data_IF_277891314202
#
_entry.id   IF_277891314202
#
_cell.length_a   1.000
_cell.length_b   1.000
_cell.length_c   1.000
_cell.angle_alpha   90.00
_cell.angle_beta   90.00
_cell.angle_gamma   90.00
#
_symmetry.space_group_name_H-M   'P 1'
#
loop_
_entity.id
_entity.type
_entity.pdbx_description
1 polymer ?
2 non-polymer ?
3 non-polymer ?
4 water ?
#
# COMPACT_ATOMS: atom_id res chain seq x y z
N UNK A 4 0.04 -21.90 22.37
CA UNK A 4 0.04 -20.48 21.86
C UNK A 4 -0.72 -20.40 20.53
N UNK A 5 -1.95 -19.86 20.51
CA UNK A 5 -2.77 -19.86 19.29
C UNK A 5 -2.20 -18.85 18.28
N UNK A 6 -2.30 -19.16 17.00
CA UNK A 6 -1.85 -18.21 15.95
C UNK A 6 -2.89 -17.12 15.79
N UNK A 7 -2.46 -15.87 15.55
CA UNK A 7 -3.43 -14.80 15.46
C UNK A 7 -4.24 -14.84 14.18
N UNK A 8 -5.47 -14.33 14.25
CA UNK A 8 -6.40 -14.13 13.12
C UNK A 8 -6.30 -12.68 12.63
N UNK A 9 -5.84 -11.77 13.48
CA UNK A 9 -5.71 -10.33 13.17
C UNK A 9 -4.52 -9.74 13.93
N UNK A 10 -3.82 -8.80 13.30
CA UNK A 10 -2.69 -8.05 13.91
C UNK A 10 -2.97 -6.58 13.73
N UNK A 11 -2.27 -5.76 14.49
CA UNK A 11 -2.33 -4.30 14.26
C UNK A 11 -0.97 -3.87 13.75
N UNK A 12 -1.04 -2.96 12.79
CA UNK A 12 0.14 -2.46 12.07
C UNK A 12 0.15 -0.95 12.23
N UNK A 13 1.28 -0.43 12.68
CA UNK A 13 1.55 1.02 12.71
C UNK A 13 2.33 1.39 11.44
N UNK A 14 1.86 2.42 10.77
CA UNK A 14 2.56 3.05 9.62
C UNK A 14 2.90 4.47 10.04
N UNK A 15 4.18 4.83 9.96
CA UNK A 15 4.56 6.24 10.13
C UNK A 15 5.25 6.78 8.91
N UNK A 16 4.99 8.02 8.56
CA UNK A 16 5.75 8.76 7.53
C UNK A 16 6.15 10.10 8.11
N UNK A 17 7.44 10.39 7.96
CA UNK A 17 7.97 11.71 8.38
C UNK A 17 9.07 12.16 7.46
N UNK A 18 8.89 13.35 6.88
CA UNK A 18 9.98 14.05 6.19
C UNK A 18 10.64 14.90 7.26
N UNK A 19 11.85 14.50 7.61
CA UNK A 19 12.61 15.03 8.77
C UNK A 19 13.31 16.34 8.40
N UNK A 20 13.28 16.77 7.14
CA UNK A 20 13.86 18.09 6.76
C UNK A 20 15.35 18.18 7.06
N UNK A 21 16.03 17.03 7.01
CA UNK A 21 17.51 16.92 7.15
C UNK A 21 17.97 17.32 8.55
N UNK A 22 17.07 17.33 9.53
CA UNK A 22 17.38 17.75 10.92
C UNK A 22 17.24 16.57 11.85
N UNK A 23 18.07 16.46 12.90
CA UNK A 23 17.90 15.40 13.88
C UNK A 23 16.54 15.56 14.53
N UNK A 24 15.94 14.46 14.99
CA UNK A 24 14.66 14.57 15.69
C UNK A 24 14.86 15.15 17.08
N UNK A 25 13.75 15.55 17.74
CA UNK A 25 13.83 15.96 19.14
C UNK A 25 13.98 14.73 20.04
N UNK A 26 14.19 14.99 21.33
CA UNK A 26 14.53 13.86 22.24
C UNK A 26 13.31 12.95 22.43
N UNK A 27 12.10 13.48 22.32
CA UNK A 27 10.89 12.65 22.55
C UNK A 27 10.01 12.66 21.29
N UNK A 28 9.76 11.47 20.73
CA UNK A 28 8.89 11.34 19.53
C UNK A 28 7.80 10.29 19.82
N UNK A 29 7.56 9.94 21.08
CA UNK A 29 6.55 8.92 21.46
C UNK A 29 5.12 9.22 20.95
N UNK A 30 4.75 10.50 20.84
CA UNK A 30 3.40 10.93 20.37
C UNK A 30 3.13 10.31 19.00
N UNK A 31 4.18 10.21 18.17
CA UNK A 31 4.06 9.60 16.82
C UNK A 31 3.55 8.17 16.93
N UNK A 32 4.24 7.36 17.71
CA UNK A 32 3.99 5.91 17.81
C UNK A 32 2.69 5.68 18.58
N UNK A 33 2.24 6.65 19.35
CA UNK A 33 0.97 6.58 20.12
C UNK A 33 -0.21 7.16 19.34
N UNK A 34 -0.02 7.60 18.10
CA UNK A 34 -1.13 8.16 17.28
C UNK A 34 -1.84 9.27 18.05
N UNK A 35 -1.06 10.20 18.59
CA UNK A 35 -1.55 11.39 19.35
C UNK A 35 -1.30 12.66 18.53
N UNK A 36 -2.29 13.56 18.51
CA UNK A 36 -2.15 14.87 17.90
C UNK A 36 -3.46 15.25 17.30
N UNK A 37 -3.46 15.49 15.99
CA UNK A 37 -4.68 15.89 15.24
C UNK A 37 -5.16 14.72 14.39
N UNK A 38 -6.44 14.75 14.01
CA UNK A 38 -7.00 13.78 13.10
C UNK A 38 -7.73 12.72 13.84
N UNK A 39 -7.68 11.49 13.32
CA UNK A 39 -8.30 10.28 13.92
C UNK A 39 -7.25 9.63 14.80
N UNK A 40 -7.30 9.89 16.11
CA UNK A 40 -6.24 9.55 17.06
C UNK A 40 -6.65 8.28 17.82
N UNK A 41 -5.66 7.69 18.45
CA UNK A 41 -5.82 6.43 19.20
C UNK A 41 -6.24 6.75 20.63
N UNK A 42 -7.12 5.92 21.17
CA UNK A 42 -7.62 6.06 22.55
C UNK A 42 -6.47 5.93 23.54
N UNK A 43 -6.51 6.77 24.56
CA UNK A 43 -5.50 6.77 25.66
C UNK A 43 -5.42 5.38 26.30
N UNK A 44 -6.53 4.67 26.41
CA UNK A 44 -6.58 3.38 27.10
C UNK A 44 -5.73 2.32 26.38
N UNK A 45 -5.32 2.58 25.11
CA UNK A 45 -4.47 1.65 24.34
C UNK A 45 -2.98 1.97 24.43
N UNK A 46 -2.57 3.00 25.15
CA UNK A 46 -1.19 3.50 25.03
C UNK A 46 -0.16 2.43 25.36
N UNK A 47 -0.46 1.50 26.27
CA UNK A 47 0.58 0.52 26.63
C UNK A 47 0.53 -0.71 25.71
N UNK A 48 -0.48 -0.82 24.86
CA UNK A 48 -0.70 -2.04 24.03
C UNK A 48 0.21 -1.89 22.81
N UNK A 49 1.18 -2.78 22.60
CA UNK A 49 2.07 -2.63 21.46
C UNK A 49 1.31 -3.02 20.19
N UNK A 50 1.58 -2.33 19.09
CA UNK A 50 1.20 -2.84 17.77
C UNK A 50 2.06 -4.08 17.52
N UNK A 51 1.63 -4.94 16.62
CA UNK A 51 2.37 -6.15 16.24
C UNK A 51 3.57 -5.80 15.38
N UNK A 52 3.39 -4.88 14.46
CA UNK A 52 4.43 -4.47 13.47
C UNK A 52 4.40 -2.95 13.45
N UNK A 53 5.58 -2.35 13.48
CA UNK A 53 5.75 -0.89 13.25
C UNK A 53 6.57 -0.73 11.98
N UNK A 54 6.05 0.06 11.05
CA UNK A 54 6.73 0.39 9.77
C UNK A 54 6.94 1.88 9.72
N UNK A 55 8.20 2.29 9.66
CA UNK A 55 8.61 3.72 9.85
C UNK A 55 9.32 4.26 8.59
N UNK A 56 8.60 5.07 7.81
CA UNK A 56 9.13 5.65 6.57
C UNK A 56 9.62 7.05 6.86
N UNK A 57 10.87 7.32 6.58
CA UNK A 57 11.38 8.71 6.63
C UNK A 57 11.85 9.18 5.26
N UNK A 58 11.85 10.49 5.15
CA UNK A 58 12.40 11.20 3.97
C UNK A 58 13.25 12.35 4.50
N UNK A 59 14.25 12.72 3.73
CA UNK A 59 15.21 13.77 4.15
C UNK A 59 15.76 13.38 5.54
N UNK A 60 16.09 12.12 5.72
CA UNK A 60 16.52 11.54 7.01
C UNK A 60 18.03 11.74 7.10
N UNK A 61 18.52 12.52 8.08
CA UNK A 61 19.96 12.81 8.17
C UNK A 61 20.76 11.78 8.99
N UNK A 62 20.06 10.83 9.59
CA UNK A 62 20.66 9.92 10.57
C UNK A 62 21.24 8.72 9.85
N UNK A 63 22.18 8.08 10.50
CA UNK A 63 22.63 6.75 10.03
C UNK A 63 21.52 5.75 10.40
N UNK A 64 21.53 4.58 9.76
CA UNK A 64 20.57 3.51 10.10
C UNK A 64 20.73 3.19 11.60
N UNK A 65 21.96 3.12 12.08
CA UNK A 65 22.21 2.80 13.50
C UNK A 65 21.58 3.86 14.40
N UNK A 66 21.81 5.13 14.11
CA UNK A 66 21.32 6.22 14.99
C UNK A 66 19.78 6.15 15.05
N UNK A 67 19.14 5.93 13.91
CA UNK A 67 17.66 5.95 13.85
C UNK A 67 17.12 4.69 14.52
N UNK A 68 17.70 3.52 14.27
CA UNK A 68 17.25 2.28 14.96
C UNK A 68 17.30 2.45 16.49
N UNK A 69 18.39 3.03 16.99
CA UNK A 69 18.57 3.36 18.44
C UNK A 69 17.34 4.12 18.93
N UNK A 70 17.06 5.25 18.30
CA UNK A 70 15.96 6.16 18.71
C UNK A 70 14.62 5.41 18.61
N UNK A 71 14.42 4.66 17.52
CA UNK A 71 13.11 3.99 17.38
C UNK A 71 12.96 2.93 18.45
N UNK A 72 13.95 2.06 18.63
CA UNK A 72 13.77 0.95 19.59
C UNK A 72 13.58 1.47 21.01
N UNK A 73 14.37 2.47 21.41
CA UNK A 73 14.27 3.13 22.73
C UNK A 73 12.85 3.67 22.91
N UNK A 74 12.35 4.42 21.92
CA UNK A 74 11.02 5.07 21.98
C UNK A 74 9.93 4.01 22.20
N UNK A 75 10.00 2.89 21.47
CA UNK A 75 8.97 1.84 21.60
C UNK A 75 9.15 1.15 22.96
N UNK A 76 10.39 0.93 23.40
CA UNK A 76 10.61 0.27 24.71
C UNK A 76 10.04 1.14 25.83
N UNK A 77 10.21 2.46 25.76
CA UNK A 77 9.72 3.40 26.80
C UNK A 77 8.19 3.30 26.84
N UNK A 78 7.56 3.25 25.68
CA UNK A 78 6.07 3.20 25.57
C UNK A 78 5.57 1.86 26.10
N UNK A 79 6.12 0.76 25.62
CA UNK A 79 5.46 -0.56 25.70
C UNK A 79 6.17 -1.49 26.69
N UNK A 80 7.41 -1.19 27.08
CA UNK A 80 8.33 -2.11 27.80
C UNK A 80 8.64 -3.36 26.99
N UNK A 81 8.47 -3.30 25.67
CA UNK A 81 8.80 -4.44 24.76
C UNK A 81 10.05 -4.03 24.00
N UNK A 82 11.00 -4.95 23.88
CA UNK A 82 12.19 -4.76 23.03
C UNK A 82 11.87 -5.35 21.65
N UNK A 83 11.63 -4.47 20.67
CA UNK A 83 11.21 -4.90 19.32
C UNK A 83 12.39 -5.48 18.56
N UNK A 84 12.10 -6.45 17.72
CA UNK A 84 13.07 -7.07 16.80
C UNK A 84 13.07 -6.31 15.49
N UNK A 85 14.24 -6.14 14.91
CA UNK A 85 14.38 -5.50 13.59
C UNK A 85 14.13 -6.53 12.50
N UNK A 86 13.09 -6.32 11.71
CA UNK A 86 12.73 -7.21 10.59
C UNK A 86 13.57 -6.81 9.40
N UNK A 87 13.61 -5.51 9.11
CA UNK A 87 14.31 -5.01 7.92
C UNK A 87 14.57 -3.51 8.06
N UNK A 88 15.60 -3.04 7.38
CA UNK A 88 15.91 -1.60 7.25
C UNK A 88 16.52 -1.44 5.87
N UNK A 89 16.05 -0.48 5.12
CA UNK A 89 16.59 -0.20 3.78
C UNK A 89 16.56 1.30 3.55
N UNK A 90 17.65 1.83 3.01
CA UNK A 90 17.83 3.27 2.77
C UNK A 90 18.25 3.49 1.32
N UNK A 91 17.58 4.42 0.63
CA UNK A 91 18.06 4.96 -0.65
C UNK A 91 18.26 6.44 -0.42
N UNK A 92 19.50 6.89 -0.58
CA UNK A 92 19.84 8.31 -0.32
C UNK A 92 19.34 8.67 1.07
N UNK A 93 18.36 9.56 1.23
CA UNK A 93 17.83 9.96 2.55
C UNK A 93 16.38 9.48 2.73
N UNK A 94 16.00 8.46 1.97
CA UNK A 94 14.66 7.80 2.05
C UNK A 94 14.85 6.47 2.75
N UNK A 95 14.17 6.22 3.86
CA UNK A 95 14.43 5.01 4.64
C UNK A 95 13.14 4.35 5.08
N UNK A 96 13.19 3.06 5.18
CA UNK A 96 12.11 2.26 5.78
C UNK A 96 12.71 1.34 6.85
N UNK A 97 12.07 1.33 8.01
CA UNK A 97 12.37 0.40 9.12
C UNK A 97 11.14 -0.42 9.44
N UNK A 98 11.31 -1.73 9.56
CA UNK A 98 10.21 -2.62 10.01
C UNK A 98 10.66 -3.26 11.31
N UNK A 99 9.86 -3.07 12.36
CA UNK A 99 10.06 -3.63 13.71
C UNK A 99 8.86 -4.49 14.06
N UNK A 100 9.10 -5.57 14.78
CA UNK A 100 8.00 -6.49 15.17
C UNK A 100 8.18 -6.98 16.60
N UNK A 101 7.07 -7.29 17.27
CA UNK A 101 7.08 -7.94 18.60
C UNK A 101 8.03 -9.14 18.53
N UNK A 102 8.79 -9.44 19.60
CA UNK A 102 9.62 -10.64 19.60
C UNK A 102 8.87 -11.95 19.39
N UNK A 103 7.62 -12.01 19.82
CA UNK A 103 6.82 -13.27 19.66
C UNK A 103 6.59 -13.56 18.18
N UNK A 104 6.77 -12.58 17.29
CA UNK A 104 6.49 -12.77 15.85
C UNK A 104 7.72 -13.20 15.06
N UNK A 105 8.87 -13.31 15.72
CA UNK A 105 10.14 -13.61 15.03
C UNK A 105 10.03 -14.85 14.13
N UNK A 106 9.36 -15.90 14.63
CA UNK A 106 9.23 -17.21 13.95
C UNK A 106 7.88 -17.30 13.22
N UNK A 107 7.21 -16.17 13.04
CA UNK A 107 6.02 -16.05 12.13
C UNK A 107 6.42 -15.28 10.86
N UNK A 108 7.57 -14.62 10.90
CA UNK A 108 8.01 -13.74 9.80
C UNK A 108 9.07 -14.43 8.98
N UNK A 109 8.90 -14.41 7.66
CA UNK A 109 9.88 -15.04 6.77
C UNK A 109 9.83 -14.39 5.41
N UNK A 110 10.70 -14.81 4.51
CA UNK A 110 10.72 -14.30 3.12
C UNK A 110 10.84 -12.78 3.11
N UNK A 111 11.80 -12.24 3.85
CA UNK A 111 11.94 -10.78 3.96
C UNK A 111 12.66 -10.31 2.70
N UNK A 112 12.07 -9.32 2.02
CA UNK A 112 12.63 -8.71 0.78
C UNK A 112 12.74 -7.20 0.99
N UNK A 113 13.76 -6.61 0.38
CA UNK A 113 13.93 -5.13 0.35
C UNK A 113 14.31 -4.74 -1.05
N UNK A 114 13.87 -3.56 -1.43
CA UNK A 114 14.25 -3.03 -2.75
C UNK A 114 14.11 -1.51 -2.75
N UNK A 115 14.59 -0.89 -3.80
CA UNK A 115 14.44 0.55 -3.98
C UNK A 115 14.24 0.82 -5.48
N UNK A 116 13.63 1.95 -5.76
CA UNK A 116 13.52 2.48 -7.14
C UNK A 116 13.95 3.93 -7.09
N UNK A 117 14.81 4.32 -8.00
CA UNK A 117 15.22 5.70 -8.21
C UNK A 117 14.34 6.29 -9.32
N UNK A 118 13.68 7.43 -9.09
CA UNK A 118 12.79 8.00 -10.15
C UNK A 118 13.52 9.08 -10.96
N UNK A 119 13.07 9.36 -12.19
CA UNK A 119 13.62 10.44 -13.03
C UNK A 119 14.83 10.00 -13.85
N UNK A 120 15.27 10.85 -14.79
CA UNK A 120 16.41 10.62 -15.72
C UNK A 120 17.32 11.85 -15.72
N UNK A 121 18.63 11.66 -15.52
CA UNK A 121 19.70 12.69 -15.63
C UNK A 121 19.46 13.81 -14.60
N UNK A 122 18.95 14.99 -15.03
CA UNK A 122 18.41 16.09 -14.18
C UNK A 122 17.69 15.51 -12.95
N UNK A 123 16.63 14.74 -13.24
CA UNK A 123 15.53 14.36 -12.32
C UNK A 123 15.86 13.03 -11.61
N UNK A 124 17.00 12.39 -11.94
CA UNK A 124 17.58 11.26 -11.16
C UNK A 124 18.58 11.83 -10.15
N UNK A 125 18.38 11.56 -8.87
CA UNK A 125 19.42 11.88 -7.87
C UNK A 125 18.91 12.08 -6.46
N UNK A 126 17.62 12.38 -6.24
CA UNK A 126 17.23 12.26 -4.82
C UNK A 126 15.84 11.69 -4.49
N UNK A 127 14.97 11.50 -5.49
CA UNK A 127 13.57 11.03 -5.29
C UNK A 127 13.47 9.54 -5.67
N UNK A 128 12.55 8.83 -5.02
CA UNK A 128 12.32 7.44 -5.31
C UNK A 128 11.63 6.78 -4.17
N UNK A 129 11.83 5.47 -4.04
CA UNK A 129 11.08 4.72 -3.02
C UNK A 129 11.97 3.62 -2.48
N UNK A 130 11.67 3.22 -1.25
CA UNK A 130 12.20 1.98 -0.67
C UNK A 130 11.03 1.11 -0.25
N UNK A 131 11.24 -0.19 -0.23
CA UNK A 131 10.16 -1.10 0.16
C UNK A 131 10.64 -2.29 0.89
N UNK A 132 9.72 -2.88 1.64
CA UNK A 132 9.96 -4.13 2.37
C UNK A 132 8.74 -5.02 2.14
N UNK A 133 8.98 -6.31 1.95
CA UNK A 133 7.90 -7.30 2.05
C UNK A 133 8.33 -8.48 2.91
N UNK A 134 7.34 -9.21 3.41
CA UNK A 134 7.59 -10.49 4.11
C UNK A 134 6.28 -11.23 4.24
N UNK A 135 6.41 -12.49 4.59
CA UNK A 135 5.24 -13.29 4.99
C UNK A 135 5.09 -13.21 6.50
N UNK A 136 3.87 -13.03 6.97
CA UNK A 136 3.48 -13.17 8.38
C UNK A 136 2.54 -14.38 8.41
N UNK A 137 3.05 -15.51 8.86
CA UNK A 137 2.33 -16.81 8.75
C UNK A 137 1.86 -16.93 7.28
N UNK A 138 0.57 -17.09 7.04
CA UNK A 138 0.07 -17.33 5.68
C UNK A 138 -0.24 -16.07 4.90
N UNK A 139 0.11 -14.91 5.43
CA UNK A 139 -0.30 -13.61 4.87
C UNK A 139 0.91 -12.84 4.37
N UNK A 140 0.85 -12.37 3.12
CA UNK A 140 1.93 -11.55 2.51
C UNK A 140 1.65 -10.06 2.78
N UNK A 141 2.68 -9.37 3.23
CA UNK A 141 2.61 -7.95 3.60
C UNK A 141 3.66 -7.20 2.80
N UNK A 142 3.27 -6.10 2.16
CA UNK A 142 4.20 -5.19 1.45
C UNK A 142 4.07 -3.77 1.96
N UNK A 143 5.19 -3.06 1.93
CA UNK A 143 5.30 -1.69 2.49
C UNK A 143 6.20 -0.89 1.58
N UNK A 144 5.70 0.25 1.15
CA UNK A 144 6.42 1.17 0.24
C UNK A 144 6.45 2.56 0.88
N UNK A 145 7.65 3.09 1.03
CA UNK A 145 7.90 4.48 1.47
C UNK A 145 8.48 5.21 0.27
N UNK A 146 7.74 6.17 -0.26
CA UNK A 146 8.19 6.93 -1.45
C UNK A 146 8.28 8.41 -1.14
N UNK A 147 9.31 9.04 -1.68
CA UNK A 147 9.47 10.52 -1.69
C UNK A 147 9.33 10.94 -3.14
N UNK A 148 8.17 11.50 -3.54
CA UNK A 148 7.90 11.79 -4.94
C UNK A 148 8.35 13.22 -5.25
N UNK A 149 8.32 13.57 -6.52
CA UNK A 149 8.74 14.87 -7.05
C UNK A 149 7.98 15.96 -6.32
N UNK A 150 8.68 17.04 -5.94
CA UNK A 150 8.09 18.20 -5.26
C UNK A 150 7.56 19.22 -6.25
N UNK A 151 6.82 20.18 -5.72
CA UNK A 151 6.35 21.34 -6.50
C UNK A 151 4.90 21.23 -6.88
N UNK A 152 4.14 22.29 -6.65
CA UNK A 152 2.70 22.30 -6.97
C UNK A 152 2.40 21.98 -8.44
N UNK A 153 3.33 22.34 -9.33
CA UNK A 153 3.15 22.30 -10.80
C UNK A 153 3.40 20.88 -11.35
N UNK A 154 3.87 19.96 -10.51
CA UNK A 154 4.42 18.65 -10.96
C UNK A 154 3.57 17.44 -10.57
N UNK A 155 2.26 17.57 -10.54
CA UNK A 155 1.42 16.41 -10.15
C UNK A 155 1.56 15.28 -11.19
N UNK A 156 1.75 15.62 -12.46
CA UNK A 156 1.92 14.57 -13.48
C UNK A 156 3.23 13.80 -13.26
N UNK A 157 4.32 14.51 -12.91
CA UNK A 157 5.61 13.86 -12.57
C UNK A 157 5.39 12.90 -11.41
N UNK A 158 4.69 13.35 -10.39
CA UNK A 158 4.41 12.48 -9.23
C UNK A 158 3.72 11.21 -9.73
N UNK A 159 2.72 11.37 -10.59
CA UNK A 159 1.95 10.20 -11.07
C UNK A 159 2.88 9.26 -11.86
N UNK A 160 3.80 9.83 -12.64
CA UNK A 160 4.82 9.04 -13.35
C UNK A 160 5.78 8.35 -12.37
N UNK A 161 6.18 9.02 -11.28
CA UNK A 161 7.05 8.43 -10.25
C UNK A 161 6.30 7.21 -9.68
N UNK A 162 5.02 7.37 -9.33
CA UNK A 162 4.18 6.28 -8.81
C UNK A 162 4.23 5.07 -9.77
N UNK A 163 4.03 5.29 -11.06
CA UNK A 163 3.98 4.15 -12.01
C UNK A 163 5.36 3.50 -12.10
N UNK A 164 6.44 4.28 -12.12
CA UNK A 164 7.81 3.66 -12.13
C UNK A 164 8.05 2.85 -10.88
N UNK A 165 7.64 3.35 -9.73
CA UNK A 165 7.86 2.60 -8.49
C UNK A 165 7.06 1.28 -8.52
N UNK A 166 5.80 1.40 -8.95
CA UNK A 166 4.81 0.29 -9.05
C UNK A 166 5.35 -0.80 -9.99
N UNK A 167 6.00 -0.38 -11.07
CA UNK A 167 6.51 -1.30 -12.10
C UNK A 167 7.80 -1.97 -11.63
N UNK A 168 8.68 -1.22 -10.97
CA UNK A 168 10.09 -1.66 -10.87
C UNK A 168 10.51 -2.06 -9.47
N UNK A 169 9.68 -1.85 -8.45
CA UNK A 169 10.05 -2.30 -7.12
C UNK A 169 9.85 -3.81 -7.06
N UNK A 170 10.91 -4.54 -6.80
CA UNK A 170 10.93 -6.01 -6.86
C UNK A 170 10.78 -6.58 -5.47
N UNK A 171 9.56 -6.75 -5.02
CA UNK A 171 9.26 -7.33 -3.70
C UNK A 171 8.36 -8.53 -3.87
N UNK A 172 8.21 -9.30 -2.81
CA UNK A 172 7.28 -10.42 -2.80
C UNK A 172 7.78 -11.59 -3.61
N UNK A 173 6.86 -12.47 -3.97
CA UNK A 173 7.17 -13.82 -4.52
C UNK A 173 7.53 -13.63 -6.00
N UNK A 174 8.79 -13.75 -6.44
CA UNK A 174 9.25 -13.57 -7.83
C UNK A 174 8.54 -14.54 -8.79
N UNK A 175 7.98 -15.74 -8.20
CA UNK A 175 7.22 -16.69 -9.07
C UNK A 175 5.97 -16.01 -9.60
N UNK A 176 5.54 -14.90 -8.99
CA UNK A 176 4.36 -14.15 -9.45
C UNK A 176 4.75 -13.22 -10.59
N UNK A 177 5.37 -13.75 -11.64
CA UNK A 177 6.11 -12.93 -12.62
C UNK A 177 5.22 -11.95 -13.36
N UNK A 178 3.93 -12.23 -13.67
CA UNK A 178 3.08 -11.28 -14.39
C UNK A 178 2.62 -10.08 -13.55
N UNK A 179 2.83 -10.19 -12.24
CA UNK A 179 2.20 -9.28 -11.27
C UNK A 179 3.22 -8.30 -10.70
N UNK A 180 2.80 -7.05 -10.67
CA UNK A 180 3.56 -6.00 -9.96
C UNK A 180 3.14 -5.96 -8.49
N UNK A 181 3.76 -5.05 -7.72
CA UNK A 181 3.55 -5.02 -6.24
C UNK A 181 2.07 -4.80 -5.94
N UNK A 182 1.29 -4.19 -6.82
CA UNK A 182 -0.14 -3.91 -6.51
C UNK A 182 -0.98 -5.17 -6.53
N UNK A 183 -0.41 -6.33 -6.87
CA UNK A 183 -1.13 -7.62 -6.80
C UNK A 183 -0.38 -8.65 -5.97
N UNK A 184 0.82 -8.40 -5.48
CA UNK A 184 1.62 -9.48 -4.84
C UNK A 184 1.28 -9.73 -3.37
N UNK A 185 0.54 -8.84 -2.71
CA UNK A 185 0.40 -8.89 -1.24
C UNK A 185 -1.05 -8.96 -0.82
N UNK A 186 -1.34 -9.70 0.21
CA UNK A 186 -2.65 -9.66 0.89
C UNK A 186 -2.95 -8.20 1.26
N UNK A 187 -1.95 -7.53 1.83
CA UNK A 187 -2.08 -6.13 2.30
C UNK A 187 -0.83 -5.38 1.85
N UNK A 188 -1.04 -4.29 1.12
CA UNK A 188 0.03 -3.41 0.62
C UNK A 188 -0.20 -2.03 1.19
N UNK A 189 0.77 -1.50 1.89
CA UNK A 189 0.68 -0.14 2.43
C UNK A 189 1.68 0.73 1.68
N UNK A 190 1.21 1.84 1.17
CA UNK A 190 2.07 2.78 0.41
C UNK A 190 1.94 4.14 1.08
N UNK A 191 3.07 4.69 1.45
CA UNK A 191 3.11 5.92 2.27
C UNK A 191 4.32 6.70 1.87
N UNK A 192 4.41 7.91 2.42
CA UNK A 192 5.61 8.75 2.24
C UNK A 192 5.28 10.22 2.11
N UNK A 193 6.30 10.97 1.70
CA UNK A 193 6.11 12.36 1.24
C UNK A 193 5.76 12.26 -0.25
N UNK A 194 4.47 12.01 -0.51
CA UNK A 194 3.96 11.90 -1.88
C UNK A 194 3.92 13.25 -2.54
N UNK A 195 3.94 14.36 -1.79
CA UNK A 195 4.24 15.69 -2.33
C UNK A 195 3.11 16.28 -3.17
N UNK A 196 1.90 15.71 -3.14
CA UNK A 196 0.74 16.35 -3.77
C UNK A 196 0.32 17.56 -2.92
N UNK A 197 -0.16 18.60 -3.59
CA UNK A 197 -0.41 19.91 -2.98
C UNK A 197 -1.89 20.27 -3.05
N UNK A 198 -2.21 21.29 -2.27
CA UNK A 198 -3.53 21.94 -2.35
C UNK A 198 -3.43 22.96 -3.46
N UNK A 199 -4.10 22.66 -4.58
CA UNK A 199 -4.05 23.46 -5.82
C UNK A 199 -5.07 24.59 -5.71
N UNK A 200 -4.66 25.69 -5.09
CA UNK A 200 -5.42 26.94 -5.04
C UNK A 200 -4.49 28.05 -5.50
N UNK A 201 -5.04 29.23 -5.91
CA UNK A 201 -4.17 30.33 -6.32
C UNK A 201 -3.28 30.75 -5.16
N UNK A 202 -2.04 31.15 -5.44
CA UNK A 202 -1.00 31.46 -4.42
C UNK A 202 -1.42 32.66 -3.58
N UNK A 203 -2.23 33.56 -4.14
CA UNK A 203 -2.75 34.76 -3.43
C UNK A 203 -3.89 34.38 -2.47
N UNK A 204 -4.38 33.13 -2.53
CA UNK A 204 -5.27 32.58 -1.47
C UNK A 204 -4.51 32.02 -0.26
N UNK A 205 -3.19 32.19 -0.15
CA UNK A 205 -2.39 31.58 0.94
C UNK A 205 -2.96 31.94 2.31
N UNK A 206 -3.27 33.21 2.57
CA UNK A 206 -3.68 33.59 3.94
C UNK A 206 -5.09 33.07 4.17
N UNK A 207 -5.92 33.00 3.13
CA UNK A 207 -7.26 32.41 3.23
C UNK A 207 -7.13 30.95 3.64
N UNK A 208 -6.22 30.24 3.00
CA UNK A 208 -5.99 28.80 3.34
C UNK A 208 -5.58 28.65 4.82
N UNK A 209 -4.65 29.46 5.28
CA UNK A 209 -4.18 29.44 6.68
C UNK A 209 -5.35 29.68 7.64
N UNK A 210 -6.23 30.63 7.33
CA UNK A 210 -7.38 30.93 8.21
C UNK A 210 -8.35 29.73 8.20
N UNK A 211 -8.53 29.05 7.06
CA UNK A 211 -9.37 27.82 7.03
C UNK A 211 -8.74 26.78 7.97
N UNK A 212 -7.43 26.60 7.89
CA UNK A 212 -6.72 25.62 8.75
C UNK A 212 -6.93 25.97 10.24
N UNK A 213 -6.82 27.23 10.59
CA UNK A 213 -6.94 27.62 12.02
C UNK A 213 -8.35 27.34 12.52
N UNK A 214 -9.34 27.35 11.63
CA UNK A 214 -10.76 27.05 11.93
C UNK A 214 -11.06 25.56 11.84
N UNK A 215 -10.06 24.76 11.50
CA UNK A 215 -10.22 23.28 11.33
C UNK A 215 -11.30 23.00 10.29
N UNK A 216 -11.34 23.82 9.24
CA UNK A 216 -12.34 23.71 8.15
C UNK A 216 -11.59 23.25 6.92
N UNK A 217 -11.51 21.94 6.73
CA UNK A 217 -10.59 21.38 5.70
C UNK A 217 -11.34 21.11 4.40
N UNK A 218 -12.67 21.13 4.35
CA UNK A 218 -13.45 20.62 3.22
C UNK A 218 -13.06 21.34 1.93
N UNK A 219 -12.98 22.67 1.96
CA UNK A 219 -12.70 23.49 0.77
C UNK A 219 -11.21 23.35 0.40
N UNK A 220 -10.39 22.81 1.29
CA UNK A 220 -8.98 22.60 0.93
C UNK A 220 -8.86 21.20 0.30
N UNK A 221 -9.44 20.18 0.94
CA UNK A 221 -9.34 18.79 0.44
C UNK A 221 -9.95 18.67 -0.96
N UNK A 222 -10.96 19.48 -1.30
CA UNK A 222 -11.58 19.43 -2.64
C UNK A 222 -10.57 19.92 -3.70
N UNK A 223 -9.43 20.51 -3.32
CA UNK A 223 -8.34 20.90 -4.24
C UNK A 223 -7.04 20.13 -3.95
N UNK A 224 -7.07 19.15 -3.05
CA UNK A 224 -5.91 18.25 -2.85
C UNK A 224 -5.65 17.41 -4.10
N UNK A 225 -4.43 17.54 -4.62
CA UNK A 225 -4.11 16.92 -5.93
C UNK A 225 -4.15 15.40 -5.82
N UNK A 226 -3.83 14.81 -4.68
CA UNK A 226 -3.84 13.33 -4.61
C UNK A 226 -5.31 12.88 -4.67
N UNK A 227 -6.19 13.49 -3.89
CA UNK A 227 -7.62 13.13 -3.97
C UNK A 227 -8.15 13.35 -5.41
N UNK A 228 -7.86 14.48 -6.05
CA UNK A 228 -8.45 14.80 -7.37
C UNK A 228 -7.83 13.89 -8.42
N UNK A 229 -6.52 13.62 -8.36
CA UNK A 229 -5.91 12.71 -9.33
C UNK A 229 -6.45 11.29 -9.16
N UNK A 230 -6.64 10.87 -7.91
CA UNK A 230 -7.24 9.53 -7.62
C UNK A 230 -8.67 9.49 -8.17
N UNK A 231 -9.44 10.56 -8.00
CA UNK A 231 -10.86 10.60 -8.47
C UNK A 231 -10.89 10.43 -9.99
N UNK A 232 -9.90 10.98 -10.70
CA UNK A 232 -9.82 10.91 -12.18
C UNK A 232 -9.05 9.67 -12.64
N UNK A 233 -8.70 8.77 -11.72
CA UNK A 233 -8.06 7.48 -12.02
C UNK A 233 -6.72 7.74 -12.69
N UNK A 234 -6.03 8.79 -12.28
CA UNK A 234 -4.68 9.09 -12.83
C UNK A 234 -3.58 8.43 -12.02
N UNK A 235 -3.86 8.02 -10.77
CA UNK A 235 -2.82 7.53 -9.84
C UNK A 235 -3.52 6.75 -8.75
N UNK A 236 -2.82 5.77 -8.18
CA UNK A 236 -3.27 5.04 -6.99
C UNK A 236 -4.64 4.39 -7.25
N UNK A 237 -4.86 3.90 -8.46
CA UNK A 237 -6.11 3.18 -8.79
C UNK A 237 -6.20 1.95 -7.89
N UNK A 238 -7.34 1.80 -7.26
CA UNK A 238 -7.72 0.65 -6.41
C UNK A 238 -7.05 0.69 -5.05
N UNK A 239 -6.46 1.83 -4.70
CA UNK A 239 -5.99 2.06 -3.31
C UNK A 239 -7.02 2.85 -2.51
N UNK A 240 -6.94 2.72 -1.18
CA UNK A 240 -7.83 3.41 -0.21
C UNK A 240 -7.00 4.42 0.58
N UNK A 241 -7.65 5.48 1.07
CA UNK A 241 -7.05 6.38 2.07
C UNK A 241 -8.18 6.71 3.04
N UNK A 242 -7.85 6.74 4.33
CA UNK A 242 -8.80 7.17 5.40
C UNK A 242 -9.07 8.67 5.22
N UNK A 243 -10.27 9.12 5.58
CA UNK A 243 -10.62 10.56 5.53
C UNK A 243 -9.59 11.35 6.31
N UNK A 244 -9.15 12.47 5.74
CA UNK A 244 -8.18 13.38 6.38
C UNK A 244 -8.91 14.35 7.28
N UNK A 245 -8.55 14.36 8.56
CA UNK A 245 -9.23 15.22 9.58
C UNK A 245 -8.17 15.98 10.37
N UNK A 246 -6.95 16.04 9.87
CA UNK A 246 -5.81 16.77 10.48
C UNK A 246 -5.39 17.90 9.57
N UNK A 247 -4.74 18.92 10.13
CA UNK A 247 -4.24 20.05 9.32
C UNK A 247 -3.18 19.59 8.34
N UNK A 248 -3.02 20.32 7.21
CA UNK A 248 -1.87 20.11 6.34
C UNK A 248 -0.57 20.01 7.12
N UNK A 249 0.30 19.08 6.71
CA UNK A 249 1.51 18.70 7.46
C UNK A 249 2.75 19.38 6.91
N UNK A 250 2.55 20.30 5.97
CA UNK A 250 3.64 21.02 5.26
C UNK A 250 3.06 22.36 4.81
N UNK A 251 3.82 23.46 4.77
CA UNK A 251 5.20 23.61 5.16
C UNK A 251 5.25 24.50 6.38
N UNK A 252 5.77 24.01 7.47
CA UNK A 252 5.82 24.74 8.77
C UNK A 252 7.16 25.43 8.93
N UNK A 253 7.14 26.55 9.65
CA UNK A 253 8.36 27.10 10.26
C UNK A 253 8.82 26.08 11.31
N UNK A 254 10.10 25.79 11.34
CA UNK A 254 10.67 24.87 12.35
C UNK A 254 10.54 25.43 13.76
N UNK A 255 10.41 24.55 14.73
CA UNK A 255 10.51 24.78 16.20
C UNK A 255 9.19 25.38 16.71
N UNK A 256 8.18 25.56 15.86
CA UNK A 256 6.80 25.87 16.32
C UNK A 256 5.84 25.03 15.48
N UNK A 257 4.53 24.97 15.78
CA UNK A 257 3.56 24.58 14.71
C UNK A 257 2.60 25.72 14.47
N UNK A 258 2.96 26.92 14.91
CA UNK A 258 2.00 28.05 14.90
C UNK A 258 2.01 28.73 13.54
N UNK A 259 2.96 28.38 12.66
CA UNK A 259 3.20 29.16 11.44
C UNK A 259 3.48 28.26 10.24
N UNK A 260 2.72 28.47 9.20
CA UNK A 260 2.98 27.94 7.85
C UNK A 260 3.89 28.91 7.11
N UNK A 261 4.99 28.41 6.59
CA UNK A 261 5.98 29.15 5.77
C UNK A 261 5.72 28.79 4.32
N UNK A 262 4.95 29.62 3.63
CA UNK A 262 4.53 29.33 2.24
C UNK A 262 5.17 30.21 1.15
N UNK A 263 5.75 31.33 1.54
CA UNK A 263 6.25 32.39 0.60
C UNK A 263 7.47 31.87 -0.17
N UNK A 264 7.60 32.29 -1.43
CA UNK A 264 8.73 31.90 -2.30
C UNK A 264 10.01 32.52 -1.76
N UNK A 265 11.06 31.72 -1.76
CA UNK A 265 12.40 32.03 -1.19
C UNK A 265 13.44 31.46 -2.14
N UNK A 266 14.66 32.01 -2.14
CA UNK A 266 15.74 31.34 -2.89
C UNK A 266 15.81 29.86 -2.51
N UNK A 267 15.69 29.54 -1.22
CA UNK A 267 15.82 28.16 -0.71
C UNK A 267 14.71 27.27 -1.29
N UNK A 268 13.59 27.82 -1.77
CA UNK A 268 12.52 27.01 -2.42
C UNK A 268 12.59 27.04 -3.94
N UNK A 269 13.67 27.56 -4.54
CA UNK A 269 13.68 27.75 -5.98
C UNK A 269 12.63 28.74 -6.42
N UNK A 270 12.34 29.73 -5.58
CA UNK A 270 11.32 30.78 -5.85
C UNK A 270 9.96 30.14 -6.11
N UNK A 271 9.68 29.04 -5.41
CA UNK A 271 8.37 28.35 -5.43
C UNK A 271 7.62 28.76 -4.16
N UNK A 272 6.27 28.86 -4.30
CA UNK A 272 5.36 28.92 -3.15
C UNK A 272 5.14 27.49 -2.71
N UNK A 273 4.99 27.35 -1.42
CA UNK A 273 4.59 26.05 -0.79
C UNK A 273 3.32 26.31 0.00
N UNK A 274 2.19 26.44 -0.66
CA UNK A 274 0.91 26.58 0.05
C UNK A 274 0.75 25.36 0.96
N UNK A 275 0.13 25.51 2.14
CA UNK A 275 -0.12 24.42 3.06
C UNK A 275 -0.76 23.26 2.33
N UNK A 276 -0.18 22.09 2.52
CA UNK A 276 -0.55 20.88 1.77
C UNK A 276 -0.43 19.62 2.63
N UNK A 277 -1.17 18.62 2.23
CA UNK A 277 -1.11 17.27 2.81
C UNK A 277 -0.09 16.47 2.01
N UNK A 278 1.20 16.77 2.19
CA UNK A 278 2.24 16.09 1.40
C UNK A 278 2.42 14.64 1.87
N UNK A 279 2.09 14.36 3.12
CA UNK A 279 2.55 13.17 3.85
C UNK A 279 1.37 12.25 4.10
N UNK A 280 1.37 11.09 3.45
CA UNK A 280 0.12 10.31 3.29
C UNK A 280 0.35 8.83 3.56
N UNK A 281 -0.73 8.13 3.88
CA UNK A 281 -0.72 6.66 3.98
C UNK A 281 -1.92 6.13 3.22
N UNK A 282 -1.67 5.25 2.26
CA UNK A 282 -2.69 4.56 1.49
C UNK A 282 -2.49 3.06 1.57
N UNK A 283 -3.53 2.29 1.27
CA UNK A 283 -3.36 0.83 1.28
C UNK A 283 -4.21 0.19 0.20
N UNK A 284 -3.87 -1.05 -0.09
CA UNK A 284 -4.66 -1.89 -0.97
C UNK A 284 -4.56 -3.30 -0.46
N UNK A 285 -5.71 -3.92 -0.18
CA UNK A 285 -5.75 -5.29 0.34
C UNK A 285 -6.53 -6.10 -0.67
N UNK A 286 -6.29 -7.38 -0.70
CA UNK A 286 -7.06 -8.29 -1.55
C UNK A 286 -8.53 -8.25 -1.15
N UNK A 287 -9.41 -8.55 -2.10
CA UNK A 287 -10.84 -8.45 -1.85
C UNK A 287 -11.29 -9.33 -0.69
N UNK A 288 -12.16 -8.78 0.15
CA UNK A 288 -12.82 -9.49 1.27
C UNK A 288 -11.81 -9.97 2.32
N UNK A 289 -10.70 -9.25 2.49
CA UNK A 289 -9.82 -9.45 3.64
C UNK A 289 -10.07 -8.28 4.60
N UNK A 290 -10.10 -8.61 5.88
CA UNK A 290 -10.34 -7.59 6.93
C UNK A 290 -9.16 -6.61 6.92
N UNK A 291 -9.47 -5.32 6.78
CA UNK A 291 -8.47 -4.25 6.97
C UNK A 291 -9.27 -3.04 7.45
N UNK A 292 -8.98 -2.55 8.64
CA UNK A 292 -9.70 -1.37 9.19
C UNK A 292 -8.66 -0.35 9.66
N UNK A 293 -8.77 0.86 9.18
CA UNK A 293 -7.93 1.98 9.64
C UNK A 293 -8.46 2.42 11.01
N UNK A 294 -7.60 2.34 12.02
CA UNK A 294 -7.91 2.65 13.43
C UNK A 294 -7.50 4.09 13.76
N UNK A 295 -6.50 4.63 13.05
CA UNK A 295 -6.00 6.00 13.30
C UNK A 295 -5.38 6.52 12.02
N UNK A 296 -5.46 7.83 11.86
CA UNK A 296 -4.84 8.55 10.73
C UNK A 296 -4.78 10.00 11.15
N UNK A 297 -3.58 10.47 11.40
CA UNK A 297 -3.41 11.82 11.91
C UNK A 297 -2.00 12.31 11.86
N UNK A 298 -1.78 13.46 12.45
CA UNK A 298 -0.43 14.05 12.52
C UNK A 298 -0.11 14.46 13.96
N UNK A 299 1.17 14.39 14.29
CA UNK A 299 1.62 14.87 15.64
C UNK A 299 1.61 16.40 15.65
N UNK A 300 1.45 16.95 16.85
CA UNK A 300 1.48 18.40 17.11
C UNK A 300 2.72 18.83 17.91
N UNK A 301 3.51 17.91 18.45
CA UNK A 301 4.56 18.24 19.42
C UNK A 301 5.95 17.88 18.87
N UNK A 302 6.09 17.54 17.58
CA UNK A 302 7.42 17.20 16.98
C UNK A 302 7.68 18.24 15.90
N UNK A 303 8.63 19.15 16.14
CA UNK A 303 8.72 20.46 15.44
C UNK A 303 10.09 20.69 14.80
N UNK A 304 10.94 19.66 14.70
CA UNK A 304 12.32 19.84 14.17
C UNK A 304 12.29 20.01 12.67
N UNK A 305 11.27 19.52 12.00
CA UNK A 305 11.16 19.54 10.55
C UNK A 305 10.14 20.56 10.10
N UNK A 306 10.15 20.88 8.82
CA UNK A 306 9.09 21.70 8.20
C UNK A 306 7.88 20.84 7.83
N UNK A 307 7.99 19.53 8.08
CA UNK A 307 6.82 18.62 8.02
C UNK A 307 6.51 18.10 9.40
N UNK A 308 5.24 17.84 9.66
CA UNK A 308 4.84 17.05 10.83
C UNK A 308 4.76 15.57 10.47
N UNK A 309 5.22 14.69 11.38
CA UNK A 309 4.99 13.26 11.26
C UNK A 309 3.50 12.95 11.09
N UNK A 310 3.23 11.92 10.29
CA UNK A 310 1.88 11.32 10.08
C UNK A 310 1.95 9.88 10.58
N UNK A 311 0.87 9.47 11.24
CA UNK A 311 0.65 8.08 11.70
C UNK A 311 -0.63 7.56 11.08
N UNK A 312 -0.62 6.28 10.82
CA UNK A 312 -1.84 5.52 10.56
C UNK A 312 -1.71 4.16 11.23
N UNK A 313 -2.81 3.64 11.75
CA UNK A 313 -2.82 2.28 12.28
C UNK A 313 -3.96 1.49 11.67
N UNK A 314 -3.70 0.20 11.58
CA UNK A 314 -4.62 -0.73 10.92
C UNK A 314 -4.77 -2.02 11.71
N UNK A 315 -5.99 -2.54 11.73
CA UNK A 315 -6.28 -3.94 12.13
C UNK A 315 -6.37 -4.76 10.84
N UNK A 316 -5.46 -5.72 10.62
CA UNK A 316 -5.33 -6.47 9.36
C UNK A 316 -5.53 -7.96 9.62
N UNK A 317 -6.42 -8.57 8.84
CA UNK A 317 -6.64 -10.01 8.89
C UNK A 317 -5.39 -10.73 8.46
N UNK A 318 -5.07 -11.82 9.16
CA UNK A 318 -3.95 -12.72 8.84
C UNK A 318 -4.47 -14.14 8.96
N UNK A 319 -3.80 -15.04 8.28
CA UNK A 319 -4.11 -16.47 8.28
C UNK A 319 -2.91 -17.25 8.79
N UNK A 320 -3.18 -18.46 9.28
CA UNK A 320 -2.15 -19.40 9.79
C UNK A 320 -1.42 -20.05 8.62
N UNK A 321 -0.27 -20.68 8.90
CA UNK A 321 0.48 -21.50 7.92
C UNK A 321 -0.10 -22.93 7.91
N UNK A 322 -1.03 -23.23 7.03
CA UNK A 322 -1.90 -24.42 7.06
C UNK A 322 -1.16 -25.68 6.62
N UNK A 323 -1.27 -26.76 7.43
CA UNK A 323 -0.76 -28.13 7.09
C UNK A 323 -1.92 -29.13 7.22
N UNK A 324 -2.18 -29.88 6.16
CA UNK A 324 -3.09 -31.04 6.23
C UNK A 324 -2.29 -32.34 6.00
N UNK A 325 -3.01 -33.45 6.02
CA UNK A 325 -2.50 -34.80 5.71
C UNK A 325 -1.95 -34.83 4.28
N UNK A 326 -2.58 -34.05 3.41
CA UNK A 326 -2.34 -33.98 1.94
C UNK A 326 -1.38 -32.82 1.69
N UNK A 327 -1.88 -31.66 1.27
CA UNK A 327 -1.00 -30.53 0.99
C UNK A 327 -0.59 -29.82 2.29
N UNK A 328 0.52 -29.07 2.30
CA UNK A 328 1.43 -28.98 1.14
C UNK A 328 2.21 -30.24 0.77
N UNK A 329 2.55 -30.36 -0.50
CA UNK A 329 3.36 -31.43 -1.12
C UNK A 329 2.54 -32.36 -1.96
N UNK A 330 1.23 -32.11 -2.07
CA UNK A 330 0.33 -32.87 -2.95
C UNK A 330 -0.98 -32.07 -3.05
N UNK A 331 -1.87 -32.51 -3.93
CA UNK A 331 -3.25 -31.98 -4.08
C UNK A 331 -4.15 -32.69 -3.06
N UNK A 332 -5.32 -32.09 -2.80
CA UNK A 332 -6.38 -32.69 -1.94
C UNK A 332 -7.59 -32.90 -2.85
N UNK A 333 -7.82 -34.13 -3.28
CA UNK A 333 -8.82 -34.44 -4.33
C UNK A 333 -10.22 -33.97 -3.88
N UNK A 334 -10.44 -33.66 -2.60
CA UNK A 334 -11.78 -33.24 -2.11
C UNK A 334 -12.02 -31.75 -2.41
N UNK A 335 -11.02 -31.07 -2.96
CA UNK A 335 -11.11 -29.63 -3.33
C UNK A 335 -11.01 -29.42 -4.83
N UNK A 336 -11.77 -28.44 -5.36
CA UNK A 336 -11.61 -28.00 -6.76
C UNK A 336 -12.21 -26.60 -6.94
N UNK A 337 -11.66 -25.89 -7.91
CA UNK A 337 -12.15 -24.55 -8.28
C UNK A 337 -12.52 -24.59 -9.76
N UNK A 338 -13.78 -24.34 -10.09
CA UNK A 338 -14.25 -24.30 -11.48
C UNK A 338 -14.76 -22.91 -11.84
N UNK A 339 -14.59 -22.56 -13.11
CA UNK A 339 -14.94 -21.25 -13.72
C UNK A 339 -15.93 -21.49 -14.85
N UNK A 340 -17.06 -20.81 -14.83
CA UNK A 340 -18.12 -20.98 -15.83
C UNK A 340 -18.34 -19.65 -16.54
N UNK A 341 -18.74 -19.66 -17.84
CA UNK A 341 -19.22 -18.46 -18.57
C UNK A 341 -18.23 -17.29 -18.31
N UNK A 342 -16.92 -17.53 -18.36
CA UNK A 342 -15.94 -16.44 -18.13
C UNK A 342 -15.56 -15.70 -19.42
N UNK A 343 -15.41 -14.40 -19.29
CA UNK A 343 -14.87 -13.61 -20.40
C UNK A 343 -14.11 -12.42 -19.84
N UNK A 344 -13.08 -12.06 -20.58
CA UNK A 344 -12.28 -10.84 -20.33
C UNK A 344 -12.76 -9.80 -21.32
N UNK A 345 -12.94 -8.55 -20.91
CA UNK A 345 -13.19 -7.39 -21.79
C UNK A 345 -11.90 -6.58 -21.74
N UNK A 346 -11.24 -6.38 -22.87
CA UNK A 346 -9.95 -5.65 -22.88
C UNK A 346 -10.10 -4.36 -23.65
N UNK A 347 -9.36 -3.34 -23.24
CA UNK A 347 -9.34 -2.02 -23.92
C UNK A 347 -8.36 -2.05 -25.12
N UNK A 348 -7.47 -3.03 -25.19
CA UNK A 348 -6.43 -3.11 -26.24
C UNK A 348 -7.04 -3.01 -27.64
N UNK A 349 -6.36 -2.28 -28.51
CA UNK A 349 -6.77 -2.13 -29.93
C UNK A 349 -6.13 -3.26 -30.73
N UNK A 350 -5.29 -4.09 -30.10
CA UNK A 350 -4.53 -5.18 -30.76
C UNK A 350 -5.46 -6.38 -31.04
N UNK A 351 -5.07 -7.22 -32.02
CA UNK A 351 -5.71 -8.51 -32.35
C UNK A 351 -4.61 -9.57 -32.39
N UNK A 352 -4.38 -10.22 -31.23
CA UNK A 352 -3.63 -11.46 -30.98
C UNK A 352 -4.61 -12.39 -30.24
N UNK A 353 -4.28 -13.66 -30.11
CA UNK A 353 -5.02 -14.57 -29.21
C UNK A 353 -4.53 -14.31 -27.78
N UNK A 354 -5.37 -14.64 -26.82
CA UNK A 354 -5.07 -14.49 -25.37
C UNK A 354 -5.35 -15.79 -24.65
N UNK A 355 -4.54 -16.07 -23.64
CA UNK A 355 -4.79 -17.14 -22.65
C UNK A 355 -4.69 -16.55 -21.24
N UNK A 356 -5.17 -17.29 -20.25
CA UNK A 356 -5.12 -16.89 -18.82
C UNK A 356 -4.03 -17.68 -18.09
N UNK A 357 -3.44 -17.07 -17.08
CA UNK A 357 -2.67 -17.78 -16.06
C UNK A 357 -3.32 -17.53 -14.71
N UNK A 358 -3.50 -18.60 -13.95
CA UNK A 358 -4.03 -18.57 -12.58
C UNK A 358 -2.86 -18.79 -11.66
N UNK A 359 -2.63 -17.85 -10.75
CA UNK A 359 -1.57 -18.00 -9.73
C UNK A 359 -2.16 -17.94 -8.33
N UNK A 360 -1.78 -18.85 -7.48
CA UNK A 360 -2.23 -18.78 -6.06
C UNK A 360 -1.39 -19.71 -5.22
N UNK A 361 -1.15 -19.31 -3.97
CA UNK A 361 -0.49 -20.13 -2.92
C UNK A 361 -1.26 -21.43 -2.67
N UNK A 362 -2.56 -21.46 -2.99
CA UNK A 362 -3.39 -22.69 -2.81
C UNK A 362 -3.11 -23.71 -3.92
N UNK A 363 -2.33 -23.36 -4.96
CA UNK A 363 -1.97 -24.31 -6.06
C UNK A 363 -0.51 -24.72 -5.95
N UNK A 364 -0.19 -25.93 -6.44
CA UNK A 364 1.24 -26.35 -6.40
C UNK A 364 2.06 -25.47 -7.33
N UNK A 365 1.50 -25.09 -8.48
CA UNK A 365 2.12 -24.10 -9.36
C UNK A 365 1.04 -23.44 -10.22
N UNK A 366 1.43 -22.41 -10.94
CA UNK A 366 0.47 -21.62 -11.75
C UNK A 366 -0.07 -22.47 -12.89
N UNK A 367 -1.27 -22.12 -13.31
CA UNK A 367 -2.02 -22.89 -14.35
C UNK A 367 -2.26 -21.98 -15.54
N UNK A 368 -2.01 -22.53 -16.73
CA UNK A 368 -2.13 -21.81 -18.03
C UNK A 368 -3.30 -22.39 -18.82
N UNK A 369 -4.33 -21.56 -19.07
CA UNK A 369 -5.54 -21.97 -19.82
C UNK A 369 -5.20 -22.14 -21.30
N UNK A 370 -6.16 -22.75 -22.01
CA UNK A 370 -6.28 -22.67 -23.49
C UNK A 370 -6.57 -21.23 -23.89
N UNK A 371 -6.28 -20.93 -25.13
CA UNK A 371 -6.62 -19.61 -25.73
C UNK A 371 -8.12 -19.44 -25.71
N UNK A 372 -8.58 -18.26 -25.36
CA UNK A 372 -9.98 -17.87 -25.49
C UNK A 372 -10.32 -17.50 -26.93
N UNK A 373 -11.61 -17.28 -27.18
CA UNK A 373 -12.14 -16.86 -28.49
C UNK A 373 -12.48 -15.37 -28.47
N UNK A 374 -11.82 -14.62 -29.33
CA UNK A 374 -11.99 -13.17 -29.49
C UNK A 374 -13.32 -12.89 -30.18
N UNK A 375 -14.12 -12.00 -29.61
CA UNK A 375 -15.26 -11.36 -30.31
C UNK A 375 -15.17 -9.86 -30.15
N UNK A 376 -15.97 -9.13 -30.92
CA UNK A 376 -16.12 -7.66 -30.89
C UNK A 376 -17.30 -7.32 -29.95
N UNK A 377 -17.07 -6.48 -28.93
CA UNK A 377 -18.15 -5.90 -28.10
C UNK A 377 -18.96 -4.86 -28.87
N UNK A 378 -20.16 -4.53 -28.39
CA UNK A 378 -21.15 -3.67 -29.09
C UNK A 378 -20.68 -2.22 -29.12
N UNK A 379 -19.71 -1.86 -28.27
CA UNK A 379 -19.19 -0.46 -28.14
C UNK A 379 -17.72 -0.43 -28.56
N UNK A 380 -17.27 -1.36 -29.42
CA UNK A 380 -15.90 -1.39 -29.98
C UNK A 380 -14.93 -2.37 -29.30
N UNK A 381 -15.23 -2.86 -28.09
CA UNK A 381 -14.25 -3.54 -27.17
C UNK A 381 -13.79 -4.89 -27.71
N UNK A 382 -12.62 -5.35 -27.28
CA UNK A 382 -12.29 -6.79 -27.49
C UNK A 382 -12.86 -7.60 -26.31
N UNK A 383 -13.60 -8.66 -26.60
CA UNK A 383 -14.13 -9.58 -25.57
C UNK A 383 -13.46 -10.91 -25.82
N UNK A 384 -12.79 -11.47 -24.83
CA UNK A 384 -12.11 -12.77 -24.99
C UNK A 384 -12.97 -13.78 -24.25
N UNK A 385 -13.58 -14.71 -24.97
CA UNK A 385 -14.52 -15.67 -24.34
C UNK A 385 -13.77 -16.94 -23.98
N UNK A 386 -13.92 -17.38 -22.75
CA UNK A 386 -13.34 -18.65 -22.26
C UNK A 386 -14.44 -19.71 -22.13
N UNK A 387 -15.70 -19.28 -22.18
CA UNK A 387 -16.91 -20.09 -21.93
C UNK A 387 -16.72 -20.97 -20.70
N UNK A 388 -16.77 -22.28 -20.94
CA UNK A 388 -16.69 -23.36 -19.92
C UNK A 388 -15.35 -24.05 -20.13
N UNK A 389 -14.42 -23.41 -20.86
CA UNK A 389 -13.16 -24.05 -21.31
C UNK A 389 -12.05 -23.95 -20.24
N UNK A 390 -12.18 -23.12 -19.19
CA UNK A 390 -11.03 -22.92 -18.24
C UNK A 390 -10.74 -24.21 -17.48
N UNK A 391 -9.47 -24.51 -17.18
CA UNK A 391 -9.12 -25.72 -16.44
C UNK A 391 -9.78 -25.74 -15.05
N UNK A 392 -9.92 -26.96 -14.52
CA UNK A 392 -10.36 -27.18 -13.12
C UNK A 392 -9.10 -27.03 -12.26
N UNK A 393 -9.11 -26.11 -11.27
CA UNK A 393 -7.93 -25.88 -10.41
C UNK A 393 -7.99 -26.84 -9.23
N UNK A 394 -6.83 -27.38 -8.90
CA UNK A 394 -6.65 -28.44 -7.87
C UNK A 394 -5.92 -27.84 -6.70
N UNK A 395 -6.65 -27.40 -5.65
CA UNK A 395 -5.99 -26.84 -4.49
C UNK A 395 -5.22 -27.91 -3.69
N UNK A 396 -4.18 -27.46 -3.00
CA UNK A 396 -3.29 -28.31 -2.15
C UNK A 396 -4.00 -28.77 -0.89
N UNK A 397 -5.01 -28.03 -0.46
CA UNK A 397 -5.75 -28.26 0.81
C UNK A 397 -7.23 -27.96 0.52
N UNK A 398 -8.13 -28.83 0.93
CA UNK A 398 -9.58 -28.73 0.62
C UNK A 398 -10.34 -28.19 1.81
N UNK A 399 -9.74 -28.15 3.00
CA UNK A 399 -10.41 -27.70 4.23
C UNK A 399 -10.96 -26.29 3.96
N UNK A 400 -12.26 -26.03 4.17
CA UNK A 400 -12.84 -24.72 3.86
C UNK A 400 -12.27 -23.61 4.73
N UNK A 401 -11.79 -23.95 5.93
CA UNK A 401 -11.18 -22.96 6.86
C UNK A 401 -9.90 -22.40 6.24
N UNK A 402 -9.28 -23.17 5.36
CA UNK A 402 -8.11 -22.68 4.58
C UNK A 402 -8.62 -22.09 3.27
N UNK A 403 -9.38 -22.84 2.51
CA UNK A 403 -9.55 -22.51 1.07
C UNK A 403 -10.38 -21.21 0.90
N UNK A 404 -11.38 -20.98 1.75
CA UNK A 404 -12.24 -19.79 1.62
C UNK A 404 -11.43 -18.52 1.95
N UNK A 405 -10.27 -18.64 2.58
CA UNK A 405 -9.40 -17.45 2.87
C UNK A 405 -8.43 -17.16 1.74
N UNK A 406 -8.43 -17.94 0.65
CA UNK A 406 -7.40 -17.78 -0.40
C UNK A 406 -7.89 -16.86 -1.51
N UNK A 407 -6.99 -16.57 -2.43
CA UNK A 407 -7.24 -15.67 -3.58
C UNK A 407 -6.55 -16.25 -4.80
N UNK A 408 -7.18 -16.05 -5.94
CA UNK A 408 -6.63 -16.43 -7.26
C UNK A 408 -6.25 -15.17 -8.02
N UNK A 409 -4.97 -15.01 -8.33
CA UNK A 409 -4.49 -13.95 -9.23
C UNK A 409 -4.67 -14.44 -10.66
N UNK A 410 -5.16 -13.57 -11.52
CA UNK A 410 -5.38 -13.84 -12.94
C UNK A 410 -4.55 -12.87 -13.76
N UNK A 411 -3.80 -13.41 -14.71
CA UNK A 411 -3.22 -12.60 -15.79
C UNK A 411 -3.78 -13.07 -17.11
N UNK A 412 -4.11 -12.12 -17.97
CA UNK A 412 -4.47 -12.43 -19.39
C UNK A 412 -3.28 -12.07 -20.24
N UNK A 413 -2.76 -13.06 -20.96
CA UNK A 413 -1.48 -12.94 -21.70
C UNK A 413 -1.69 -13.15 -23.20
N UNK A 414 -0.95 -12.38 -23.99
CA UNK A 414 -0.88 -12.53 -25.45
C UNK A 414 -0.20 -13.86 -25.80
N UNK A 415 -0.81 -14.66 -26.65
CA UNK A 415 -0.15 -15.89 -27.14
C UNK A 415 1.10 -15.49 -27.93
N UNK A 416 1.07 -14.40 -28.65
CA UNK A 416 2.18 -13.96 -29.56
C UNK A 416 3.41 -13.57 -28.73
N UNK A 417 3.21 -12.89 -27.61
CA UNK A 417 4.34 -12.23 -26.90
C UNK A 417 4.52 -12.81 -25.49
N UNK A 418 3.52 -13.52 -24.95
CA UNK A 418 3.50 -14.02 -23.56
C UNK A 418 3.58 -12.84 -22.57
N UNK A 419 3.17 -11.55 -23.09
CA UNK A 419 3.14 -10.38 -22.18
C UNK A 419 1.74 -10.25 -21.59
N UNK A 420 1.76 -9.97 -20.23
CA UNK A 420 0.44 -9.72 -19.59
C UNK A 420 -0.18 -8.42 -20.14
N UNK A 421 -1.46 -8.48 -20.51
CA UNK A 421 -2.29 -7.31 -20.87
C UNK A 421 -3.16 -6.86 -19.70
N UNK A 422 -3.27 -7.67 -18.66
CA UNK A 422 -4.11 -7.28 -17.52
C UNK A 422 -3.99 -8.29 -16.40
N UNK A 423 -4.04 -7.79 -15.18
CA UNK A 423 -3.88 -8.57 -13.94
C UNK A 423 -5.02 -8.21 -13.02
N UNK A 424 -5.49 -9.20 -12.30
CA UNK A 424 -6.54 -9.01 -11.30
C UNK A 424 -6.53 -10.09 -10.26
N UNK A 425 -7.52 -10.06 -9.40
CA UNK A 425 -7.56 -10.93 -8.22
C UNK A 425 -9.01 -11.26 -7.86
N UNK A 426 -9.24 -12.55 -7.62
CA UNK A 426 -10.57 -13.11 -7.24
C UNK A 426 -10.48 -13.72 -5.85
N UNK A 427 -11.36 -13.28 -4.95
CA UNK A 427 -11.44 -13.86 -3.59
C UNK A 427 -12.21 -15.20 -3.65
N UNK A 428 -11.77 -16.19 -2.88
CA UNK A 428 -12.53 -17.47 -2.67
C UNK A 428 -13.41 -17.39 -1.42
N UNK A 429 -13.58 -16.20 -0.85
CA UNK A 429 -14.44 -15.96 0.34
C UNK A 429 -15.90 -15.91 -0.12
N UNK A 430 -16.42 -17.03 -0.64
CA UNK A 430 -17.74 -17.08 -1.33
C UNK A 430 -18.90 -17.19 -0.35
N UNK A 431 -20.05 -16.77 -0.80
CA UNK A 431 -21.31 -16.86 -0.06
C UNK A 431 -21.74 -18.31 0.06
N UNK A 432 -21.25 -19.19 -0.81
CA UNK A 432 -21.65 -20.61 -0.84
C UNK A 432 -20.60 -21.44 -1.53
N UNK A 433 -20.53 -22.74 -1.20
CA UNK A 433 -19.72 -23.71 -1.95
C UNK A 433 -20.64 -24.59 -2.80
N UNK A 434 -20.07 -25.25 -3.79
CA UNK A 434 -20.80 -26.19 -4.67
C UNK A 434 -21.96 -25.45 -5.34
N UNK A 435 -21.85 -24.11 -5.51
CA UNK A 435 -22.91 -23.20 -6.02
C UNK A 435 -22.27 -22.27 -7.05
N UNK A 436 -22.86 -22.14 -8.24
CA UNK A 436 -22.32 -21.18 -9.26
C UNK A 436 -22.55 -19.76 -8.79
N UNK A 437 -21.51 -18.95 -8.67
CA UNK A 437 -21.65 -17.60 -8.11
C UNK A 437 -20.90 -16.62 -9.00
N UNK A 438 -21.41 -15.40 -9.18
CA UNK A 438 -20.71 -14.43 -10.03
C UNK A 438 -19.33 -14.11 -9.44
N UNK A 439 -18.35 -13.90 -10.30
CA UNK A 439 -17.03 -13.36 -9.90
C UNK A 439 -16.70 -12.19 -10.82
N UNK A 440 -15.82 -11.32 -10.33
CA UNK A 440 -15.45 -10.10 -11.07
C UNK A 440 -14.12 -9.61 -10.51
N UNK A 441 -13.26 -9.16 -11.41
CA UNK A 441 -12.13 -8.26 -11.05
C UNK A 441 -11.90 -7.27 -12.18
N UNK A 442 -11.54 -6.03 -11.83
CA UNK A 442 -10.94 -5.17 -12.83
C UNK A 442 -9.57 -5.76 -13.21
N UNK A 443 -9.12 -5.46 -14.41
CA UNK A 443 -7.76 -5.86 -14.86
C UNK A 443 -6.94 -4.61 -15.04
N UNK A 444 -5.70 -4.65 -14.56
CA UNK A 444 -4.78 -3.52 -14.72
C UNK A 444 -3.48 -4.03 -15.32
N UNK A 445 -2.73 -3.11 -15.89
CA UNK A 445 -1.35 -3.37 -16.32
C UNK A 445 -0.57 -2.09 -16.09
N UNK A 446 0.56 -2.24 -15.40
CA UNK A 446 1.34 -1.11 -14.87
C UNK A 446 0.42 -0.23 -14.04
N UNK A 447 -0.53 -0.86 -13.35
CA UNK A 447 -1.42 -0.17 -12.40
C UNK A 447 -2.48 0.68 -13.09
N UNK A 448 -2.61 0.62 -14.43
CA UNK A 448 -3.64 1.36 -15.18
C UNK A 448 -4.75 0.37 -15.59
N UNK A 449 -6.00 0.82 -15.65
CA UNK A 449 -7.10 -0.09 -16.03
C UNK A 449 -6.95 -0.49 -17.49
N UNK A 450 -6.98 -1.78 -17.76
CA UNK A 450 -6.86 -2.32 -19.13
C UNK A 450 -8.06 -3.19 -19.51
N UNK A 451 -8.99 -3.42 -18.58
CA UNK A 451 -10.09 -4.36 -18.89
C UNK A 451 -10.74 -4.87 -17.64
N UNK A 452 -11.47 -5.93 -17.83
CA UNK A 452 -12.30 -6.58 -16.80
C UNK A 452 -12.32 -8.07 -17.03
N UNK A 453 -12.47 -8.81 -15.95
CA UNK A 453 -12.70 -10.27 -16.05
C UNK A 453 -13.94 -10.61 -15.22
N UNK A 454 -14.84 -11.36 -15.84
CA UNK A 454 -16.09 -11.71 -15.12
C UNK A 454 -16.58 -13.06 -15.59
N UNK A 455 -17.38 -13.67 -14.73
CA UNK A 455 -17.90 -15.00 -15.00
C UNK A 455 -18.51 -15.55 -13.75
N UNK A 456 -18.40 -16.86 -13.62
CA UNK A 456 -18.92 -17.55 -12.44
C UNK A 456 -17.87 -18.53 -11.95
N UNK A 457 -17.91 -18.80 -10.67
CA UNK A 457 -17.02 -19.75 -9.97
C UNK A 457 -17.93 -20.79 -9.32
N UNK A 458 -17.37 -22.01 -9.14
CA UNK A 458 -17.98 -23.14 -8.39
C UNK A 458 -16.83 -23.72 -7.55
N UNK A 459 -16.95 -23.52 -6.23
CA UNK A 459 -15.88 -23.96 -5.32
C UNK A 459 -16.34 -25.19 -4.54
N UNK A 460 -15.51 -26.23 -4.59
CA UNK A 460 -15.69 -27.50 -3.82
C UNK A 460 -14.68 -27.52 -2.67
N UNK A 461 -15.14 -27.62 -1.43
CA UNK A 461 -14.27 -27.82 -0.26
C UNK A 461 -14.64 -29.19 0.30
N UNK A 462 -13.90 -29.63 1.29
CA UNK A 462 -14.17 -30.94 1.96
C UNK A 462 -15.51 -30.89 2.71
N UNK A 463 -16.10 -29.72 2.94
CA UNK A 463 -17.37 -29.63 3.71
C UNK A 463 -18.58 -29.52 2.79
X LIG B 1 -12.69 6.79 -5.20
X LIG B 1 -12.11 5.42 -3.31
X LIG B 1 -12.50 8.22 -4.97
X LIG B 1 -11.24 8.75 -5.14
X LIG B 1 -11.04 10.15 -4.91
X LIG B 1 -12.08 10.97 -4.59
X LIG B 1 -13.35 10.45 -4.43
X LIG B 1 -13.37 4.82 -3.25
X LIG B 1 -13.64 4.36 -2.03
X LIG B 1 -14.38 5.64 -3.80
X LIG B 1 -13.56 9.04 -4.63
X LIG B 1 -13.98 6.12 -5.20
X LIG B 1 -11.70 5.82 -4.71
X LIG B 1 -11.85 12.44 -4.38
X LIG B 1 -11.63 13.56 -4.25
X LIG C 1 -3.96 -14.53 3.06
X LIG C 1 -3.87 -14.39 4.55
X LIG C 1 -5.61 -14.08 2.68
X LIG C 1 -4.16 -16.26 2.72
X LIG D 1 -1.76 -15.44 -3.28
X LIG D 1 -2.21 -16.87 -3.26
X LIG D 1 -0.22 -15.47 -4.24
X LIG D 1 -2.73 -14.64 -4.48
X LIG E 1 -8.40 -5.93 -8.32
X LIG E 1 -7.01 -6.41 -8.02
X LIG E 1 -8.51 -4.38 -7.49
X LIG E 1 -9.47 -6.90 -7.31
#
# INVERSE_FOLDING_TARGET
SMEQPEPDMITIFIGTWNMGNAPPPKKITSWFLSKGQGKTRDDSADYIPHDIYVIGTQEDPLSEKEWLEILKHSLQEITSVTFKTVAIHTLWNIRIVVLAKPEHENRISHICTDNVKTGIANTLGNKGAVGVSFMFNGTSLGFVNSHLTSGSEKKLRRNQNYMNILRFLALGDKKLSPFNITHRFTHLFWFGDLNYRVDLPTWEAETIIQKIKQQQYADLLSHDQLLTERREQKVFLHFEEEEITFAPTYRFERLTRDKYAYTKQKATGMKYNLPSWCDRVLWKSYPLVHVVCQSYGSTSDIMTSDHSPVFATFEAGVTSQFVSKNGPGTVDSQGQIEFLRCYATLKTKSQTKFYLEFHSSCLESFVKSQEGENEEGSEGELVVKFGETLPKLKPIISDPEYLLDQHILISIKSSDSDESYGEGCIALRLEATETQLPIYTPLTHHGELTGHFQGEIKLQTSQ
RXJ N1 C4 C5 C6 C7 C8 C10 N C C1 C11 C2 C3 C9 N2
DMS S O C1 C2
DMS S O C1 C2
DMS S O C1 C2
#
